data_IF_771620019248
#
_entry.id   IF_771620019248
#
_cell.length_a   1.000
_cell.length_b   1.000
_cell.length_c   1.000
_cell.angle_alpha   90.00
_cell.angle_beta   90.00
_cell.angle_gamma   90.00
#
_symmetry.space_group_name_H-M   'P 1'
#
loop_
_entity.id
_entity.type
_entity.pdbx_description
1 polymer ?
#
# COMPACT_ATOMS: atom_id res chain seq x y z
N UNK A 1 16.17 23.38 -4.57
CA UNK A 1 17.00 22.28 -3.88
C UNK A 1 16.19 21.55 -2.65
N UNK A 2 16.38 22.07 -1.58
CA UNK A 2 16.14 22.12 0.01
C UNK A 2 14.55 21.35 -0.10
N UNK A 3 13.69 22.31 -0.92
CA UNK A 3 12.69 22.15 -1.36
C UNK A 3 11.86 21.00 -1.59
N UNK A 4 12.49 20.40 -3.37
CA UNK A 4 12.79 19.20 -3.67
C UNK A 4 12.99 18.13 -2.91
N UNK A 5 14.08 18.17 -2.33
CA UNK A 5 14.28 17.10 -0.91
C UNK A 5 13.16 17.26 0.30
N UNK A 6 13.15 17.50 0.35
CA UNK A 6 11.68 17.56 1.31
C UNK A 6 10.87 16.47 0.92
N UNK A 7 10.07 17.32 -0.37
CA UNK A 7 8.76 16.49 -1.07
C UNK A 7 9.43 15.53 -1.38
N UNK A 8 10.81 14.87 -1.92
CA UNK A 8 11.02 13.49 -2.08
C UNK A 8 10.99 12.73 -1.47
N UNK A 9 11.28 12.91 -0.29
CA UNK A 9 11.61 12.08 1.13
C UNK A 9 10.41 12.23 1.84
N UNK A 10 9.31 12.89 1.62
CA UNK A 10 7.86 13.35 2.36
C UNK A 10 7.32 12.14 1.51
N UNK A 11 7.17 11.92 -0.11
CA UNK A 11 6.70 11.38 -0.75
C UNK A 11 6.99 9.61 -0.57
N UNK A 12 8.66 9.68 -0.73
CA UNK A 12 8.77 8.23 -0.31
C UNK A 12 8.41 7.60 0.92
N UNK A 13 8.14 8.65 1.77
CA UNK A 13 7.93 7.81 3.54
C UNK A 13 6.38 7.40 3.31
N UNK A 14 5.29 8.19 2.92
CA UNK A 14 3.96 8.29 1.99
C UNK A 14 3.62 6.99 1.71
N UNK A 15 4.91 7.00 0.71
CA UNK A 15 4.48 5.22 -0.31
C UNK A 15 5.11 4.55 0.23
N UNK A 16 6.02 4.40 0.90
CA UNK A 16 6.49 3.12 1.85
C UNK A 16 5.63 2.95 2.98
N UNK A 17 4.80 3.59 3.44
CA UNK A 17 3.86 3.14 4.55
C UNK A 17 2.94 2.26 3.89
N UNK A 18 2.08 2.22 2.53
CA UNK A 18 1.64 1.37 1.57
C UNK A 18 2.31 0.25 1.32
N UNK A 19 3.80 0.03 1.13
CA UNK A 19 4.52 -0.73 1.22
C UNK A 19 4.48 -1.63 2.48
N UNK A 20 4.92 -1.33 3.47
CA UNK A 20 4.75 -2.00 4.34
C UNK A 20 3.61 -2.98 4.80
N UNK A 21 2.46 -1.89 4.99
CA UNK A 21 0.91 -2.52 5.00
C UNK A 21 0.56 -3.64 4.32
N UNK A 22 1.34 -3.56 2.64
CA UNK A 22 0.94 -4.45 1.98
C UNK A 22 1.66 -5.67 2.15
N UNK A 23 2.62 -5.18 2.78
CA UNK A 23 3.76 -6.52 2.92
C UNK A 23 2.94 -7.39 3.86
N UNK A 24 2.98 -6.79 5.09
CA UNK A 24 2.08 -7.03 6.53
C UNK A 24 0.60 -8.40 5.79
N UNK A 25 -0.28 -7.42 5.10
CA UNK A 25 -1.13 -8.21 4.46
C UNK A 25 -0.94 -9.01 3.78
N UNK A 26 0.23 -9.44 2.72
CA UNK A 26 0.56 -10.34 2.64
C UNK A 26 1.14 -11.71 3.40
N UNK A 27 1.68 -11.23 4.31
CA UNK A 27 1.99 -12.64 5.29
C UNK A 27 1.28 -12.63 6.18
N UNK A 28 -0.20 -12.14 6.56
CA UNK A 28 -0.91 -12.35 7.58
C UNK A 28 -1.41 -13.76 6.85
N UNK A 29 -1.93 -14.46 8.38
CA UNK A 29 -2.63 -15.64 8.29
C UNK A 29 -4.01 -15.30 8.46
N UNK A 30 -4.68 -14.31 9.11
CA UNK A 30 -5.84 -13.89 9.28
C UNK A 30 -6.83 -13.25 7.98
N UNK A 31 -7.98 -13.47 7.50
CA UNK A 31 -8.15 -12.38 6.36
C UNK A 31 -8.00 -10.98 7.01
N UNK A 32 -7.82 -9.80 5.77
CA UNK A 32 -7.53 -8.48 6.13
C UNK A 32 -8.66 -8.17 5.31
N UNK A 33 -9.03 -6.63 6.06
CA UNK A 33 -9.65 -6.02 5.06
C UNK A 33 -8.65 -4.37 4.96
N UNK A 34 -9.52 -4.19 3.73
CA UNK A 34 -9.07 -2.95 4.02
C UNK A 34 -10.00 -1.77 4.91
N UNK A 35 -9.31 -0.77 5.27
CA UNK A 35 -10.05 0.06 6.54
C UNK A 35 -10.85 1.06 6.17
N UNK A 36 -12.04 0.37 5.58
CA UNK A 36 -14.00 0.37 5.18
C UNK A 36 -14.66 0.50 6.33
N UNK A 37 -14.13 0.46 7.27
CA UNK A 37 -15.30 -0.44 8.45
C UNK A 37 -16.32 -1.21 8.28
N UNK A 38 -16.33 -2.00 6.97
CA UNK A 38 -16.85 -3.49 6.96
C UNK A 38 -15.59 -4.48 7.63
N UNK A 39 -16.45 -5.29 7.73
CA UNK A 39 -16.46 -6.32 8.94
C UNK A 39 -15.55 -7.66 8.00
N UNK A 40 -14.24 -7.55 8.21
CA UNK A 40 -13.28 -8.86 7.28
C UNK A 40 -14.12 -10.06 7.47
N UNK A 41 -14.15 -10.88 6.06
CA UNK A 41 -14.79 -11.53 5.56
C UNK A 41 -14.25 -13.07 6.87
N UNK A 42 -15.31 -13.70 7.20
CA UNK A 42 -14.60 -14.77 7.79
C UNK A 42 -13.88 -16.15 7.30
N UNK A 43 -12.80 -16.77 7.76
CA UNK A 43 -11.96 -17.45 7.51
C UNK A 43 -12.64 -18.97 6.68
N UNK A 44 -14.26 -18.93 7.00
CA UNK A 44 -14.76 -19.98 6.38
C UNK A 44 -15.67 -19.29 5.07
N UNK A 45 -15.68 -18.29 5.15
CA UNK A 45 -16.46 -17.23 4.23
C UNK A 45 -15.71 -17.30 2.63
N UNK A 46 -13.94 -17.45 2.89
CA UNK A 46 -12.68 -17.47 2.08
C UNK A 46 -12.80 -19.10 1.80
N UNK A 47 -12.69 -19.21 0.20
CA UNK A 47 -11.65 -20.38 0.00
C UNK A 47 -10.32 -20.69 0.10
N UNK A 48 -9.83 -19.86 0.26
CA UNK A 48 -8.33 -19.04 0.54
C UNK A 48 -7.97 -18.30 0.98
N UNK A 49 -7.73 -17.96 2.64
CA UNK A 49 -6.79 -17.23 3.50
C UNK A 49 -5.53 -16.42 2.28
N UNK A 50 -4.98 -16.84 2.34
CA UNK A 50 -3.69 -16.77 1.33
C UNK A 50 -3.67 -16.38 0.33
N UNK A 51 -4.18 -16.91 -0.46
CA UNK A 51 -4.74 -16.53 -1.60
C UNK A 51 -5.47 -14.69 -1.59
N UNK A 52 -6.53 -14.75 -0.63
CA UNK A 52 -6.98 -13.65 -0.50
C UNK A 52 -6.18 -12.20 0.27
N UNK A 53 -5.20 -12.38 0.95
CA UNK A 53 -4.11 -11.56 1.66
C UNK A 53 -2.83 -11.64 0.90
N UNK A 54 -2.89 -12.06 -0.35
CA UNK A 54 -1.80 -12.18 -1.06
C UNK A 54 -2.17 -10.96 -2.37
N UNK A 55 -3.57 -11.06 -2.72
CA UNK A 55 -4.25 -10.33 -3.35
C UNK A 55 -4.30 -8.87 -2.63
N UNK A 56 -4.80 -8.91 -1.69
CA UNK A 56 -4.98 -7.53 -0.94
C UNK A 56 -3.58 -7.04 -0.79
N UNK A 57 -2.37 -7.84 -0.44
CA UNK A 57 -1.21 -7.06 0.00
C UNK A 57 -0.39 -6.85 -1.15
N UNK A 58 -0.48 -7.50 -2.22
CA UNK A 58 -0.02 -6.99 -3.72
C UNK A 58 -0.30 -5.66 -4.24
N UNK A 59 -1.83 -5.68 -4.03
CA UNK A 59 -2.23 -4.76 -4.25
C UNK A 59 -1.97 -3.02 -3.49
N UNK A 60 -1.73 -3.55 -2.35
CA UNK A 60 -1.31 -2.31 -1.31
C UNK A 60 0.19 -1.66 -1.55
N UNK A 61 1.01 -3.02 -2.01
CA UNK A 61 2.47 -2.72 -2.57
C UNK A 61 2.72 -2.09 -4.13
N UNK A 62 1.77 -2.77 -4.80
CA UNK A 62 1.78 -2.02 -6.54
C UNK A 62 1.00 -0.49 -6.30
N UNK A 63 0.19 -0.18 -5.30
CA UNK A 63 -0.33 0.95 -5.03
C UNK A 63 1.15 2.07 -4.48
N UNK A 64 1.70 1.79 -3.54
CA UNK A 64 2.32 2.55 -2.94
C UNK A 64 3.94 2.73 -3.87
N UNK A 65 4.08 1.51 -4.80
CA UNK A 65 5.15 1.89 -5.71
C UNK A 65 4.47 3.01 -6.80
N UNK A 66 3.33 2.71 -7.67
CA UNK A 66 2.37 3.76 -8.88
C UNK A 66 2.45 5.13 -7.65
N UNK A 67 1.74 5.25 -6.84
CA UNK A 67 2.05 6.36 -5.98
C UNK A 67 3.43 7.23 -5.45
N UNK A 68 4.13 6.44 -5.05
CA UNK A 68 5.95 7.21 -5.73
C UNK A 68 6.34 7.59 -7.08
N UNK A 69 6.05 6.67 -7.82
CA UNK A 69 6.33 6.95 -9.15
C UNK A 69 5.31 8.49 -9.85
N UNK A 70 4.28 8.11 -9.62
CA UNK A 70 2.86 9.99 -9.81
C UNK A 70 3.52 11.18 -8.88
N UNK A 71 3.77 10.97 -8.01
CA UNK A 71 4.60 12.00 -6.64
C UNK A 71 5.92 12.55 -7.53
N UNK A 72 6.59 11.19 -8.14
CA UNK A 72 8.39 11.63 -8.66
C UNK A 72 8.33 12.60 -10.24
N UNK A 73 7.14 11.43 -11.09
CA UNK A 73 6.94 12.06 -12.60
C UNK A 73 6.08 13.83 -12.28
N UNK A 74 5.23 13.83 -11.58
CA UNK A 74 3.92 15.33 -11.71
C UNK A 74 4.73 16.02 -10.29
N UNK A 75 5.60 15.63 -9.57
CA UNK A 75 6.36 16.40 -8.60
C UNK A 75 7.12 17.48 -8.94
N UNK A 76 7.66 16.95 -10.06
CA UNK A 76 8.80 17.93 -10.66
C UNK A 76 8.22 19.31 -11.53
N UNK A 77 7.50 19.22 -12.00
CA UNK A 77 6.36 20.04 -12.80
C UNK A 77 5.73 21.11 -11.94
N UNK A 78 6.13 21.25 -10.98
CA UNK A 78 5.57 22.13 -9.58
C UNK A 78 6.14 22.65 -8.77
N UNK A 79 8.05 22.30 -8.67
CA UNK A 79 8.41 23.14 -7.61
C UNK A 79 9.42 24.26 -8.52
#
# INVERSE_FOLDING_TARGET
>A
MAGTIMYLAISFFVSLIFIILGIQQYKSKKPVSINTGEKPPSEDELTSVTEWNHRHGRNFILYGCMLFISLFIFGENHT
#
